data_IF_321381944670
#
_entry.id   IF_321381944670
#
_cell.length_a   1.000
_cell.length_b   1.000
_cell.length_c   1.000
_cell.angle_alpha   90.00
_cell.angle_beta   90.00
_cell.angle_gamma   90.00
#
_symmetry.space_group_name_H-M   'P 1'
#
loop_
_entity.id
_entity.type
_entity.pdbx_description
1 polymer ?
#
# COMPACT_ATOMS: atom_id res chain seq x y z
N UNK A 1 4.04 10.09 28.23
CA UNK A 1 3.56 9.10 28.02
C UNK A 1 2.34 8.72 27.63
N UNK A 2 2.05 9.34 25.91
CA UNK A 2 0.53 8.87 26.22
C UNK A 2 0.16 8.04 24.77
N UNK A 3 -0.03 6.78 25.19
CA UNK A 3 -0.48 5.69 24.37
C UNK A 3 -1.80 6.12 23.88
N UNK A 4 -2.73 6.88 22.95
CA UNK A 4 -3.67 7.22 22.67
C UNK A 4 -4.18 5.76 21.90
N UNK A 5 -4.93 4.87 22.65
CA UNK A 5 -4.94 3.57 21.59
C UNK A 5 -6.45 3.94 20.89
N UNK A 6 -7.00 4.00 20.03
CA UNK A 6 -7.93 3.99 19.60
C UNK A 6 -9.08 3.14 20.45
N UNK A 7 -10.28 4.33 20.40
CA UNK A 7 -11.58 3.60 21.09
C UNK A 7 -12.07 2.30 20.45
N UNK A 8 -12.50 1.16 21.13
CA UNK A 8 -12.73 -0.17 20.34
C UNK A 8 -14.03 -0.07 19.20
N UNK A 9 -14.20 1.08 19.31
CA UNK A 9 -15.82 1.19 18.62
C UNK A 9 -15.46 1.79 17.10
N UNK A 10 -14.19 2.39 17.27
CA UNK A 10 -13.60 2.75 15.99
C UNK A 10 -13.16 1.66 14.72
N UNK A 11 -12.45 0.71 15.98
CA UNK A 11 -12.15 -0.34 15.01
C UNK A 11 -13.05 -1.66 14.49
N UNK A 12 -14.37 -1.11 15.54
CA UNK A 12 -15.40 -2.17 15.04
C UNK A 12 -15.90 -1.41 13.61
N UNK A 13 -16.08 0.06 13.44
CA UNK A 13 -17.00 0.49 12.71
C UNK A 13 -15.86 0.15 11.55
N UNK A 14 -14.67 0.68 10.67
CA UNK A 14 -13.53 -0.02 10.26
C UNK A 14 -14.29 -1.32 9.57
N UNK A 15 -13.76 -2.45 11.13
CA UNK A 15 -14.11 -4.04 10.32
C UNK A 15 -15.16 -4.27 9.42
N UNK A 16 -16.88 -3.13 9.90
CA UNK A 16 -17.96 -3.16 9.67
C UNK A 16 -17.80 -2.58 7.72
N UNK A 17 -17.01 -1.45 7.39
CA UNK A 17 -16.63 -0.77 6.70
C UNK A 17 -16.12 -1.86 5.73
N UNK A 18 -15.52 -2.78 5.83
CA UNK A 18 -14.62 -3.79 5.05
C UNK A 18 -15.25 -4.77 4.82
N UNK A 19 -16.30 -5.43 5.79
CA UNK A 19 -17.35 -6.15 5.41
C UNK A 19 -18.54 -5.71 4.43
N UNK A 20 -18.78 -4.28 4.43
CA UNK A 20 -19.77 -3.65 3.18
C UNK A 20 -19.04 -4.00 2.02
N UNK A 21 -17.10 -3.33 2.17
CA UNK A 21 -16.37 -3.65 0.76
C UNK A 21 -16.08 -5.32 0.30
N UNK A 22 -16.22 -6.24 1.17
CA UNK A 22 -16.79 -7.41 0.69
C UNK A 22 -17.97 -7.68 -0.05
N UNK A 23 -19.27 -7.06 0.50
CA UNK A 23 -20.72 -7.08 -0.29
C UNK A 23 -20.57 -6.26 -1.68
N UNK A 24 -19.54 -5.26 -1.45
CA UNK A 24 -18.88 -4.17 -3.00
C UNK A 24 -18.35 -5.20 -3.99
N UNK A 25 -17.49 -6.06 -3.75
CA UNK A 25 -16.64 -7.19 -4.08
C UNK A 25 -17.08 -8.32 -4.92
N UNK A 26 -18.87 -8.47 -4.63
CA UNK A 26 -19.79 -9.00 -5.81
C UNK A 26 -20.15 -8.11 -6.73
N UNK A 27 -19.64 -7.31 -7.47
CA UNK A 27 -19.45 -6.54 -8.61
C UNK A 27 -18.45 -7.19 -9.51
N UNK A 28 -18.53 -7.42 -10.77
CA UNK A 28 -17.75 -7.80 -11.77
C UNK A 28 -16.55 -6.94 -12.51
N UNK A 29 -16.43 -5.82 -11.62
CA UNK A 29 -15.71 -4.60 -12.25
C UNK A 29 -14.53 -4.92 -12.28
N UNK A 30 -13.44 -4.64 -13.13
CA UNK A 30 -12.12 -4.37 -13.53
C UNK A 30 -11.33 -4.29 -11.97
N UNK A 31 -11.75 -2.70 -11.53
CA UNK A 31 -11.73 -2.99 -10.24
C UNK A 31 -11.85 -3.75 -9.02
N UNK A 32 -12.40 -4.28 -9.23
CA UNK A 32 -13.30 -5.36 -7.71
C UNK A 32 -12.19 -6.62 -7.97
N UNK A 33 -12.32 -6.89 -9.36
CA UNK A 33 -11.18 -8.20 -9.81
C UNK A 33 -9.77 -7.43 -9.61
N UNK A 34 -9.28 -6.80 -9.77
CA UNK A 34 -7.52 -6.69 -9.59
C UNK A 34 -7.39 -6.21 -7.78
N UNK A 35 -8.33 -5.64 -7.60
CA UNK A 35 -8.48 -5.59 -5.69
C UNK A 35 -8.13 -7.08 -4.96
N UNK A 36 -9.11 -7.93 -5.90
CA UNK A 36 -9.25 -9.10 -4.95
C UNK A 36 -7.78 -9.78 -5.57
N UNK A 37 -7.28 -9.96 -6.91
CA UNK A 37 -6.00 -10.33 -7.19
C UNK A 37 -4.73 -10.05 -6.19
N UNK A 38 -4.93 -9.04 -6.07
CA UNK A 38 -3.75 -8.28 -4.97
C UNK A 38 -3.90 -8.63 -4.05
N UNK A 39 -5.32 -8.51 -3.37
CA UNK A 39 -5.27 -9.49 -1.84
C UNK A 39 -5.45 -10.82 -1.66
N UNK A 40 -5.27 -11.54 -2.80
CA UNK A 40 -5.12 -13.16 -2.72
C UNK A 40 -3.72 -13.15 -2.48
N UNK A 41 -2.90 -12.17 -3.62
CA UNK A 41 -1.22 -12.38 -3.37
C UNK A 41 -0.49 -12.13 -2.28
N UNK A 42 -1.07 -11.22 -0.95
CA UNK A 42 -0.63 -10.80 -0.05
C UNK A 42 -0.06 -11.71 0.75
N UNK A 43 1.03 -11.96 1.49
CA UNK A 43 1.12 -12.43 2.58
C UNK A 43 0.03 -12.29 3.73
N UNK A 44 -0.57 -13.47 4.65
CA UNK A 44 -1.00 -12.87 6.26
C UNK A 44 -0.29 -11.73 6.86
N UNK A 45 0.23 -11.60 7.19
CA UNK A 45 0.79 -10.24 7.51
C UNK A 45 0.60 -8.62 6.56
N UNK A 46 1.09 -8.93 5.32
CA UNK A 46 0.47 -8.12 4.57
C UNK A 46 -0.83 -7.23 4.30
N UNK A 47 -1.64 -8.78 4.06
CA UNK A 47 -3.40 -8.88 4.19
C UNK A 47 -4.09 -7.91 5.56
N UNK A 48 -3.39 -8.25 6.60
CA UNK A 48 -3.52 -7.52 8.03
C UNK A 48 -3.43 -6.12 7.77
N UNK A 49 -2.05 -5.67 7.21
CA UNK A 49 -1.83 -4.81 7.21
C UNK A 49 -2.70 -3.46 6.00
N UNK A 50 -2.79 -4.04 5.31
CA UNK A 50 -3.48 -3.30 3.73
C UNK A 50 -5.30 -3.56 4.26
N UNK A 51 -5.36 -4.60 5.28
CA UNK A 51 -6.43 -4.31 5.74
C UNK A 51 -6.51 -2.99 6.76
N UNK A 52 -5.47 -3.56 7.98
CA UNK A 52 -6.14 -2.12 8.97
C UNK A 52 -5.71 -0.66 8.44
N UNK A 53 -4.83 -0.60 7.67
CA UNK A 53 -4.40 0.81 7.31
C UNK A 53 -4.53 1.32 5.94
N UNK A 54 -5.01 0.49 4.86
CA UNK A 54 -4.72 0.84 3.40
C UNK A 54 -3.78 0.68 3.19
N UNK A 55 -2.44 -0.01 3.54
CA UNK A 55 -1.02 0.20 3.18
C UNK A 55 -0.38 -1.10 3.61
N UNK A 56 0.32 -1.55 2.58
CA UNK A 56 1.00 -2.89 3.16
C UNK A 56 3.16 -2.69 2.93
N UNK A 57 3.50 -3.48 3.44
CA UNK A 57 4.87 -3.49 3.79
C UNK A 57 5.62 -4.65 3.00
N UNK A 58 6.79 -4.17 1.77
CA UNK A 58 7.29 -5.64 1.08
C UNK A 58 8.83 -5.00 1.33
N UNK A 59 9.67 -5.93 1.36
CA UNK A 59 11.19 -5.78 1.35
C UNK A 59 11.62 -6.30 -0.06
N UNK A 60 12.47 -5.11 -0.49
CA UNK A 60 13.51 -4.77 -1.74
C UNK A 60 14.22 -6.10 -1.53
N UNK A 61 13.78 -6.84 -2.69
CA UNK A 61 14.64 -8.24 -3.19
C UNK A 61 16.78 -8.57 -2.90
N UNK A 62 16.98 -7.01 -3.40
CA UNK A 62 18.62 -6.73 -3.61
C UNK A 62 19.02 -6.16 -1.88
N UNK A 63 18.06 -4.88 -1.73
CA UNK A 63 18.77 -3.87 -1.10
C UNK A 63 18.39 -4.29 0.74
N UNK A 64 17.39 -5.05 0.57
CA UNK A 64 16.59 -5.39 2.13
C UNK A 64 15.98 -4.17 2.56
N UNK A 65 15.84 -3.01 1.87
CA UNK A 65 15.47 -1.71 1.93
C UNK A 65 13.67 -2.62 2.86
N UNK A 66 13.16 -1.92 3.18
CA UNK A 66 11.48 -1.56 3.38
C UNK A 66 11.19 -0.40 2.59
N UNK A 67 9.75 -0.79 2.07
CA UNK A 67 8.52 -0.05 1.28
C UNK A 67 7.39 -0.02 1.52
N UNK A 68 6.87 1.26 1.66
CA UNK A 68 5.61 1.42 2.28
C UNK A 68 4.62 1.44 0.92
N UNK A 69 3.62 0.26 0.47
CA UNK A 69 2.50 1.02 -0.71
C UNK A 69 1.41 1.09 -0.35
N UNK A 70 0.68 2.10 -0.86
CA UNK A 70 -0.49 2.70 -0.08
C UNK A 70 -1.30 2.83 -1.57
N UNK A 71 -2.83 2.13 -1.01
CA UNK A 71 -3.64 1.77 -2.08
C UNK A 71 -4.34 2.92 -3.14
N UNK A 72 -4.22 2.87 -4.03
CA UNK A 72 -4.35 3.71 -5.06
C UNK A 72 -3.10 4.32 -6.03
N UNK A 73 -3.24 5.02 -7.19
CA UNK A 73 -2.61 5.25 -8.32
C UNK A 73 -2.22 6.81 -8.90
N UNK A 74 -2.56 7.50 -7.32
CA UNK A 74 -2.23 8.66 -7.14
C UNK A 74 -0.89 8.64 -6.87
N UNK A 75 0.53 9.36 -7.33
CA UNK A 75 1.80 8.93 -6.94
C UNK A 75 1.87 10.59 -5.90
N UNK A 76 3.28 10.18 -5.02
CA UNK A 76 4.02 8.79 -4.83
C UNK A 76 3.19 8.07 -3.49
N UNK A 77 2.69 7.06 -4.24
CA UNK A 77 2.56 6.17 -3.45
C UNK A 77 3.30 5.31 -2.68
N UNK A 78 4.20 4.80 -3.31
CA UNK A 78 5.07 4.06 -2.46
C UNK A 78 6.15 5.13 -1.97
N UNK A 79 6.57 4.15 -0.60
CA UNK A 79 7.58 4.81 -0.18
C UNK A 79 8.60 4.34 0.37
N UNK A 80 10.21 4.72 0.31
CA UNK A 80 10.95 3.96 1.59
C UNK A 80 10.75 4.35 3.14
N UNK A 81 10.29 3.60 3.83
CA UNK A 81 11.08 3.77 5.52
C UNK A 81 11.65 2.99 6.00
N UNK A 82 12.36 3.89 7.11
CA UNK A 82 13.14 3.58 7.83
C UNK A 82 13.20 2.46 8.71
N UNK A 83 14.35 2.12 9.97
CA UNK A 83 13.88 0.89 10.92
C UNK A 83 12.10 1.25 11.71
N UNK A 84 12.46 2.65 12.20
CA UNK A 84 11.90 3.27 13.23
C UNK A 84 10.07 3.14 12.39
N UNK A 85 9.90 2.85 10.99
CA UNK A 85 8.83 3.07 10.29
C UNK A 85 8.26 4.39 9.34
N UNK A 86 9.18 5.32 9.92
CA UNK A 86 8.83 6.53 9.54
C UNK A 86 8.88 6.88 7.57
N UNK A 87 8.56 7.73 6.53
CA UNK A 87 8.64 7.74 5.16
C UNK A 87 9.71 8.12 5.53
N UNK A 88 11.21 8.00 4.07
CA UNK A 88 12.28 8.41 3.64
C UNK A 88 12.01 9.25 2.34
N UNK A 89 11.64 8.60 1.55
CA UNK A 89 11.71 8.55 -0.42
C UNK A 89 10.63 8.04 -0.63
N UNK A 90 9.52 9.37 -1.45
CA UNK A 90 8.47 8.66 -1.71
C UNK A 90 9.13 8.43 -3.70
N UNK A 91 8.32 7.08 -3.72
CA UNK A 91 8.55 6.75 -5.40
C UNK A 91 8.03 6.69 -5.87
N UNK A 92 7.46 7.06 -7.39
CA UNK A 92 6.91 6.88 -8.40
C UNK A 92 7.38 5.71 -9.50
N UNK A 93 6.28 4.74 -9.97
CA UNK A 93 7.01 3.78 -10.66
C UNK A 93 5.51 3.28 -10.70
N UNK A 94 5.09 2.86 -12.31
CA UNK A 94 3.94 2.12 -12.35
C UNK A 94 3.98 1.25 -13.88
N UNK A 95 2.95 0.30 -14.35
CA UNK A 95 2.86 0.13 -15.75
C UNK A 95 1.96 1.07 -16.19
N UNK A 96 3.05 0.70 -17.42
CA UNK A 96 2.19 2.01 -18.51
C UNK A 96 0.71 1.59 -18.80
N UNK A 97 -0.46 2.56 -18.64
CA UNK A 97 -1.84 2.21 -19.05
C UNK A 97 -2.85 2.24 -17.94
N UNK A 98 -3.75 2.51 -18.16
CA UNK A 98 -5.14 2.59 -17.25
C UNK A 98 -5.19 1.11 -16.70
N UNK A 99 -4.84 1.33 -15.72
CA UNK A 99 -4.97 -0.08 -15.28
C UNK A 99 -5.75 0.02 -13.49
N UNK A 100 -6.54 -1.17 -13.01
CA UNK A 100 -7.22 -1.50 -11.48
C UNK A 100 -5.79 -0.87 -10.45
N UNK A 101 -6.50 -0.34 -9.72
CA UNK A 101 -5.49 -0.17 -8.63
C UNK A 101 -4.81 -0.80 -7.92
N UNK A 102 -5.59 -1.85 -7.89
CA UNK A 102 -5.62 -3.43 -7.50
C UNK A 102 -4.05 -3.92 -8.24
N UNK A 103 -4.14 -3.69 -9.57
CA UNK A 103 -3.06 -4.40 -10.47
C UNK A 103 -1.88 -3.76 -10.25
N UNK A 104 -2.08 -2.51 -10.40
CA UNK A 104 -1.30 -1.33 -10.00
C UNK A 104 0.12 -1.94 -8.90
N UNK A 105 -0.73 -1.57 -7.93
CA UNK A 105 -0.25 -1.93 -6.62
C UNK A 105 0.77 -3.05 -6.46
N UNK A 106 -0.14 -4.20 -7.33
CA UNK A 106 0.39 -5.14 -7.25
C UNK A 106 1.77 -5.90 -7.99
N UNK A 107 1.66 -5.24 -8.97
CA UNK A 107 2.96 -4.80 -9.88
C UNK A 107 4.14 -4.01 -9.49
N UNK A 108 3.72 -3.12 -8.25
CA UNK A 108 4.85 -2.44 -7.81
C UNK A 108 5.68 -3.53 -6.55
N UNK A 109 4.58 -4.41 -6.16
CA UNK A 109 4.54 -5.34 -4.63
C UNK A 109 5.95 -6.14 -6.00
N UNK A 110 5.28 -6.71 -6.70
CA UNK A 110 6.23 -7.86 -7.67
C UNK A 110 7.60 -7.35 -7.76
N UNK A 111 7.61 -6.11 -8.74
CA UNK A 111 8.84 -5.38 -9.02
C UNK A 111 9.77 -5.20 -7.85
N UNK A 112 9.67 -4.57 -6.80
CA UNK A 112 10.08 -4.26 -5.51
C UNK A 112 11.08 -5.77 -4.72
N UNK A 113 9.97 -7.02 -4.98
CA UNK A 113 10.10 -8.24 -4.48
C UNK A 113 10.86 -8.89 -5.12
N UNK A 114 11.12 -9.07 -6.92
CA UNK A 114 11.80 -9.47 -7.64
C UNK A 114 12.36 -9.35 -8.41
N UNK A 115 12.62 -7.44 -8.61
CA UNK A 115 13.47 -7.17 -9.66
C UNK A 115 13.57 -5.35 -8.89
N UNK A 116 13.74 -5.22 -7.89
CA UNK A 116 13.90 -3.86 -7.21
C UNK A 116 15.01 -2.80 -7.92
N UNK A 117 15.95 -3.52 -8.03
CA UNK A 117 17.25 -2.47 -9.05
C UNK A 117 16.56 -1.50 -10.68
N UNK A 118 15.48 -2.85 -11.21
CA UNK A 118 14.98 -1.81 -12.15
C UNK A 118 13.71 -1.54 -11.97
N UNK A 119 13.35 -1.55 -10.79
CA UNK A 119 12.16 -0.85 -10.62
C UNK A 119 12.60 0.77 -9.50
N UNK A 120 13.82 0.87 -9.26
CA UNK A 120 14.36 1.84 -8.98
C UNK A 120 15.27 2.40 -9.64
N UNK A 121 15.74 1.88 -11.15
CA UNK A 121 16.46 2.60 -12.08
C UNK A 121 14.87 3.62 -12.80
N UNK A 122 14.08 3.01 -12.63
CA UNK A 122 12.48 4.11 -13.19
C UNK A 122 11.55 4.77 -12.31
N UNK A 123 12.26 4.72 -11.35
CA UNK A 123 11.37 5.46 -10.25
C UNK A 123 11.61 7.10 -10.75
N UNK A 124 10.75 7.84 -10.35
CA UNK A 124 10.70 9.25 -9.86
C UNK A 124 11.02 9.19 -8.32
N UNK A 125 11.70 10.37 -7.75
CA UNK A 125 11.78 10.49 -6.65
C UNK A 125 11.41 11.22 -6.29
N UNK A 126 10.85 11.48 -4.90
CA UNK A 126 9.89 12.66 -4.44
C UNK A 126 10.50 12.66 -3.05
N UNK A 127 11.46 14.05 -2.43
CA UNK A 127 11.13 14.28 -1.16
C UNK A 127 9.71 13.96 -0.20
N UNK A 128 9.66 13.79 0.88
CA UNK A 128 8.69 13.10 1.89
C UNK A 128 7.64 14.58 2.13
N UNK A 129 6.97 15.27 1.62
CA UNK A 129 6.09 16.04 1.97
C UNK A 129 5.71 15.94 3.34
N UNK A 130 6.20 16.34 4.28
CA UNK A 130 5.76 16.11 5.81
C UNK A 130 3.85 16.67 6.27
N UNK A 131 3.06 17.34 5.25
CA UNK A 131 1.99 17.54 5.14
C UNK A 131 1.03 16.37 4.47
N UNK A 132 1.35 15.55 3.43
CA UNK A 132 0.86 14.61 2.88
C UNK A 132 1.13 13.36 4.06
N UNK A 133 1.82 13.23 4.67
CA UNK A 133 2.12 12.63 5.75
C UNK A 133 1.11 12.51 6.86
N UNK A 134 0.99 13.60 7.02
CA UNK A 134 -0.25 13.98 8.48
C UNK A 134 -1.18 13.26 8.12
N UNK A 135 -1.73 13.34 6.51
CA UNK A 135 -3.40 13.11 6.06
C UNK A 135 -3.44 11.48 5.71
N UNK A 136 -2.77 11.08 5.66
CA UNK A 136 -2.65 9.36 5.22
C UNK A 136 -2.25 8.53 6.70
N UNK A 137 -2.39 9.51 7.73
CA UNK A 137 -2.26 8.93 9.24
C UNK A 137 -3.34 8.78 9.98
N UNK A 138 -4.76 9.43 9.38
CA UNK A 138 -6.08 9.55 9.76
C UNK A 138 -6.82 8.54 9.49
#
# INVERSE_FOLDING_TARGET
MFHVSPPVEAWSRIKSLRKLYRKVLAEDTSEARGLRLMRDRLSPDQREQFDDSGCFEVVGCDSGKRYRIYYGTIPPNVYEIDDAGRLKTGLCFMPLGRLPAGDVILAQKVALETDEPSALKVANRFSPNRELLRSRAL
#
